data_IF_745666420064
#
_entry.id   IF_745666420064
#
_cell.length_a   1.000
_cell.length_b   1.000
_cell.length_c   1.000
_cell.angle_alpha   90.00
_cell.angle_beta   90.00
_cell.angle_gamma   90.00
#
_symmetry.space_group_name_H-M   'P 1'
#
loop_
_entity.id
_entity.type
_entity.pdbx_description
1 polymer ?
#
# COMPACT_ATOMS: atom_id res chain seq x y z
N UNK A 1 -39.13 2.23 -4.25
CA UNK A 1 -37.98 1.27 -4.06
C UNK A 1 -37.60 0.82 -3.03
N UNK A 2 -37.70 -0.95 -3.00
CA UNK A 2 -36.32 -1.49 -2.06
C UNK A 2 -34.81 -1.86 -2.24
N UNK A 3 -34.19 -0.91 -1.40
CA UNK A 3 -32.90 -1.21 -1.38
C UNK A 3 -32.66 -3.03 -1.23
N UNK A 4 -31.74 -3.06 -2.18
CA UNK A 4 -31.30 -4.42 -2.90
C UNK A 4 -29.82 -4.74 -2.39
N UNK A 5 -28.90 -3.91 -2.33
CA UNK A 5 -27.68 -3.82 -2.00
C UNK A 5 -27.54 -2.63 -1.51
N UNK A 6 -25.88 -2.67 -0.37
CA UNK A 6 -25.39 -2.29 0.11
C UNK A 6 -23.87 -2.03 -0.25
N UNK A 7 -23.45 -1.46 -0.79
CA UNK A 7 -21.76 -1.28 -1.43
C UNK A 7 -21.39 0.25 -0.09
N UNK A 8 -20.15 -0.41 0.39
CA UNK A 8 -19.34 0.53 0.92
C UNK A 8 -17.79 0.84 0.90
N UNK A 9 -16.85 1.80 0.77
CA UNK A 9 -15.43 1.16 0.71
C UNK A 9 -14.94 0.16 2.76
N UNK A 10 -14.67 -0.57 2.28
CA UNK A 10 -14.41 -1.39 3.58
C UNK A 10 -12.30 -1.72 3.79
N UNK A 11 -12.34 -1.20 5.35
CA UNK A 11 -11.02 -1.63 5.81
C UNK A 11 -10.83 -2.42 6.70
N UNK A 12 -12.10 -2.92 7.34
CA UNK A 12 -11.70 -4.16 7.83
C UNK A 12 -12.47 -2.85 9.52
N UNK A 13 -12.70 -1.75 9.39
CA UNK A 13 -12.77 -1.41 10.80
C UNK A 13 -14.37 -1.30 11.44
N UNK A 14 -14.35 -1.58 12.85
CA UNK A 14 -15.74 -1.42 13.46
C UNK A 14 -17.22 -0.78 13.46
N UNK A 15 -16.65 0.10 13.10
CA UNK A 15 -17.85 1.13 12.25
C UNK A 15 -18.73 0.34 11.00
N UNK A 16 -17.50 -0.33 10.20
CA UNK A 16 -17.91 -0.64 8.86
C UNK A 16 -18.90 -1.82 9.38
N UNK A 17 -18.56 -2.90 9.94
CA UNK A 17 -19.06 -3.74 10.65
C UNK A 17 -20.23 -3.79 11.27
N UNK A 18 -20.18 -2.63 11.94
CA UNK A 18 -21.90 -2.26 12.19
C UNK A 18 -22.97 -1.84 11.10
N UNK A 19 -22.64 -0.75 10.21
CA UNK A 19 -23.16 -0.79 9.40
C UNK A 19 -23.92 -1.67 8.66
N UNK A 20 -23.14 -2.64 8.19
CA UNK A 20 -23.26 -4.24 7.89
C UNK A 20 -24.60 -5.11 8.36
N UNK A 21 -24.59 -4.79 10.24
CA UNK A 21 -25.19 -5.73 10.81
C UNK A 21 -26.16 -4.98 10.78
N UNK A 22 -26.08 -3.26 11.15
CA UNK A 22 -27.33 -2.82 11.18
C UNK A 22 -28.05 -3.37 9.74
N UNK A 23 -27.83 -3.02 8.38
CA UNK A 23 -28.69 -3.41 7.07
C UNK A 23 -29.07 -5.43 7.01
N UNK A 24 -28.12 -6.04 8.01
CA UNK A 24 -28.76 -7.75 8.01
C UNK A 24 -29.99 -7.55 8.98
N UNK A 25 -29.97 -6.83 9.73
CA UNK A 25 -31.51 -6.60 11.29
C UNK A 25 -32.26 -6.08 10.52
N UNK A 26 -32.06 -4.95 9.45
CA UNK A 26 -33.28 -4.55 8.63
C UNK A 26 -33.50 -4.99 7.95
N UNK A 27 -33.32 -6.05 7.04
CA UNK A 27 -33.68 -6.94 5.78
C UNK A 27 -32.38 -8.76 5.75
N UNK A 28 -32.56 -9.69 5.81
CA UNK A 28 -31.48 -10.37 5.42
C UNK A 28 -31.14 -10.39 4.09
N UNK A 29 -32.24 -10.12 3.31
CA UNK A 29 -32.14 -10.18 1.79
C UNK A 29 -31.29 -8.95 1.67
N UNK A 30 -30.67 -8.28 1.78
CA UNK A 30 -30.30 -6.83 1.30
C UNK A 30 -28.60 -7.32 1.52
N UNK A 31 -28.17 -7.33 -0.22
CA UNK A 31 -26.48 -7.86 0.33
C UNK A 31 -25.27 -6.92 0.75
N UNK A 32 -24.73 -7.01 1.29
CA UNK A 32 -23.55 -6.36 1.77
C UNK A 32 -22.50 -6.47 1.08
N UNK A 33 -21.94 -5.52 0.72
CA UNK A 33 -20.57 -5.71 -0.03
C UNK A 33 -19.46 -4.50 0.08
N UNK A 34 -18.01 -5.00 0.60
CA UNK A 34 -17.58 -4.46 1.35
C UNK A 34 -16.25 -3.98 -0.40
N UNK A 35 -16.06 -2.85 -0.67
CA UNK A 35 -15.11 -2.50 -1.93
C UNK A 35 -13.54 -2.50 -1.14
N UNK A 36 -12.20 -3.13 -1.24
CA UNK A 36 -11.25 -2.44 -1.02
C UNK A 36 -10.97 -1.44 -1.77
N UNK A 37 -11.01 -0.10 -1.47
CA UNK A 37 -10.14 1.02 -2.27
C UNK A 37 -9.05 0.96 -2.01
N UNK A 38 -7.84 0.45 -0.82
CA UNK A 38 -6.60 0.31 -0.96
C UNK A 38 -5.90 -0.84 -0.86
N UNK A 39 -4.58 -0.95 -0.98
CA UNK A 39 -4.67 -2.54 -0.98
C UNK A 39 -4.27 -3.17 0.40
N UNK A 40 -4.12 -4.27 0.69
CA UNK A 40 -3.97 -4.80 2.16
C UNK A 40 -2.72 -4.45 2.75
N UNK A 41 -2.87 -4.37 3.93
CA UNK A 41 -1.74 -3.77 4.40
C UNK A 41 -0.51 -4.97 4.59
N UNK A 42 0.61 -4.63 5.33
CA UNK A 42 1.58 -5.82 5.07
C UNK A 42 0.61 -6.98 5.99
N UNK A 43 0.49 -6.56 7.21
CA UNK A 43 -0.18 -7.91 8.05
C UNK A 43 -1.58 -7.13 8.47
N UNK A 44 -2.84 -8.47 7.54
CA UNK A 44 -3.92 -7.75 7.37
C UNK A 44 -4.83 -8.14 8.40
N UNK A 45 -4.35 -8.29 9.26
CA UNK A 45 -5.58 -8.89 10.96
C UNK A 45 -6.88 -8.29 10.90
N UNK A 46 -7.00 -7.23 10.15
CA UNK A 46 -8.41 -6.27 10.48
C UNK A 46 -9.14 -6.93 9.44
N UNK A 47 -8.63 -7.77 8.63
CA UNK A 47 -9.73 -8.50 7.45
C UNK A 47 -9.98 -9.94 7.75
N UNK A 48 -9.11 -10.45 9.02
CA UNK A 48 -9.25 -12.00 9.84
C UNK A 48 -11.24 -12.40 9.22
N UNK A 49 -11.84 -13.62 8.42
CA UNK A 49 -13.33 -13.29 8.73
C UNK A 49 -13.86 -13.70 9.76
N UNK A 50 -15.04 -12.61 10.20
CA UNK A 50 -15.44 -12.88 11.39
C UNK A 50 -17.26 -12.43 11.29
N UNK A 51 -17.94 -12.57 12.61
CA UNK A 51 -19.14 -12.17 12.31
C UNK A 51 -19.54 -10.32 12.23
N UNK A 52 -20.30 -9.90 11.64
CA UNK A 52 -20.25 -8.77 11.37
C UNK A 52 -19.67 -8.19 9.60
N UNK A 53 -19.15 -8.77 8.96
CA UNK A 53 -18.27 -8.97 7.65
C UNK A 53 -19.67 -8.62 7.04
N UNK A 54 -18.88 -7.97 5.59
CA UNK A 54 -19.68 -8.19 4.36
C UNK A 54 -20.19 -9.99 3.88
N UNK A 55 -20.89 -9.76 3.19
CA UNK A 55 -21.27 -11.10 2.28
C UNK A 55 -20.39 -11.43 1.15
N UNK A 56 -19.76 -10.47 0.60
CA UNK A 56 -18.41 -10.70 -0.53
C UNK A 56 -17.80 -9.12 -0.63
N UNK A 57 -16.60 -9.59 -0.72
CA UNK A 57 -15.69 -8.50 -1.08
C UNK A 57 -15.00 -8.20 -2.44
N UNK A 58 -15.25 -7.17 -2.89
CA UNK A 58 -14.42 -6.80 -3.87
C UNK A 58 -12.98 -6.35 -3.34
N UNK A 59 -12.02 -6.95 -4.17
CA UNK A 59 -10.42 -6.15 -4.38
C UNK A 59 -9.42 -6.38 -5.39
N UNK A 60 -8.60 -5.55 -4.91
CA UNK A 60 -8.12 -4.85 -6.27
C UNK A 60 -7.15 -5.62 -7.31
N UNK A 61 -6.82 -6.63 -6.85
CA UNK A 61 -6.34 -7.83 -7.41
C UNK A 61 -5.70 -9.57 -7.12
N UNK A 62 -5.27 -10.03 -7.85
CA UNK A 62 -5.83 -11.70 -7.57
C UNK A 62 -4.71 -12.36 -6.35
N UNK A 63 -3.33 -11.67 -5.95
CA UNK A 63 -3.03 -11.66 -5.04
C UNK A 63 -3.65 -11.49 -3.09
N UNK A 64 -4.70 -9.85 -3.50
CA UNK A 64 -5.26 -9.64 -2.44
C UNK A 64 -6.45 -11.10 -2.18
N UNK A 65 -7.28 -11.26 -3.57
CA UNK A 65 -7.75 -12.30 -3.01
C UNK A 65 -7.17 -14.04 -2.64
N UNK A 66 -6.29 -14.16 -3.41
CA UNK A 66 -5.86 -15.60 -2.64
C UNK A 66 -5.58 -15.12 -1.11
N UNK A 67 -4.86 -13.91 -0.72
CA UNK A 67 -4.35 -13.77 0.99
C UNK A 67 -5.39 -14.15 1.89
N UNK A 68 -6.72 -13.43 0.93
CA UNK A 68 -8.08 -13.53 2.17
C UNK A 68 -8.71 -14.73 2.20
N UNK A 69 -8.63 -15.66 1.20
CA UNK A 69 -9.11 -16.91 0.73
C UNK A 69 -7.95 -17.97 1.92
N UNK A 70 -7.02 -17.74 1.65
CA UNK A 70 -6.05 -18.81 1.96
C UNK A 70 -5.59 -18.58 3.22
N UNK A 71 -4.77 -17.43 4.00
CA UNK A 71 -5.18 -16.86 5.43
C UNK A 71 -5.65 -16.47 6.15
N UNK A 72 -7.04 -15.61 5.79
CA UNK A 72 -8.16 -14.93 6.40
C UNK A 72 -9.08 -15.43 6.57
N UNK A 73 -9.82 -16.60 6.04
CA UNK A 73 -10.87 -17.29 6.37
C UNK A 73 -12.15 -17.08 5.44
N UNK A 74 -11.65 -16.20 4.49
CA UNK A 74 -13.08 -16.26 3.21
C UNK A 74 -13.26 -17.45 1.98
N UNK A 75 -14.20 -17.49 1.87
CA UNK A 75 -14.48 -18.23 0.95
C UNK A 75 -14.28 -18.01 -0.58
N UNK A 76 -13.95 -18.22 -1.13
CA UNK A 76 -13.94 -18.17 -2.75
C UNK A 76 -14.68 -17.39 -3.60
N UNK A 77 -16.08 -17.88 -3.14
CA UNK A 77 -17.22 -17.23 -3.39
C UNK A 77 -17.64 -15.74 -2.73
N UNK A 78 -17.10 -15.45 -1.97
CA UNK A 78 -17.40 -14.10 -1.03
C UNK A 78 -16.29 -13.36 -1.29
N UNK A 79 -15.44 -13.17 -2.16
CA UNK A 79 -14.09 -12.63 -2.96
C UNK A 79 -14.13 -12.55 -4.23
N UNK A 80 -13.76 -11.22 -4.85
CA UNK A 80 -14.08 -11.20 -6.22
C UNK A 80 -13.35 -10.14 -6.18
N UNK A 81 -12.04 -10.49 -7.22
CA UNK A 81 -11.11 -9.40 -7.58
C UNK A 81 -11.32 -8.70 -9.22
N UNK A 82 -11.27 -7.61 -9.20
CA UNK A 82 -11.43 -6.58 -10.07
C UNK A 82 -11.02 -5.58 -10.77
N UNK A 83 -10.59 -5.22 -11.43
CA UNK A 83 -9.72 -4.02 -11.85
C UNK A 83 -10.00 -2.68 -10.95
N UNK A 84 -9.10 -2.38 -10.20
CA UNK A 84 -9.09 -0.78 -9.36
C UNK A 84 -10.11 0.03 -9.60
N UNK A 85 -11.14 0.84 -9.43
CA UNK A 85 -11.60 1.87 -9.48
C UNK A 85 -10.38 3.16 -9.17
N UNK A 86 -9.67 3.13 -7.89
CA UNK A 86 -8.77 3.88 -7.38
C UNK A 86 -7.60 4.33 -8.13
N UNK A 87 -6.97 3.12 -8.33
CA UNK A 87 -5.47 2.92 -9.03
C UNK A 87 -5.95 3.10 -10.55
N UNK A 88 -5.82 4.12 -11.44
CA UNK A 88 -5.82 4.10 -12.61
C UNK A 88 -3.84 4.67 -13.27
N UNK A 89 -4.45 4.91 -14.52
CA UNK A 89 -3.08 4.65 -15.37
C UNK A 89 -2.59 6.30 -15.21
N UNK A 90 -3.41 7.03 -14.95
CA UNK A 90 -2.81 8.66 -15.04
C UNK A 90 -1.78 9.00 -14.23
N UNK A 91 -1.39 8.05 -13.14
CA UNK A 91 -0.69 8.54 -12.01
C UNK A 91 1.18 7.98 -11.87
N UNK A 92 1.62 7.13 -12.89
CA UNK A 92 2.44 7.23 -12.61
C UNK A 92 4.14 7.92 -12.48
N UNK A 93 3.91 9.14 -12.86
CA UNK A 93 5.05 10.65 -12.84
C UNK A 93 5.03 10.80 -11.09
N UNK A 94 3.33 10.69 -10.63
CA UNK A 94 3.94 10.87 -9.21
C UNK A 94 4.59 10.05 -8.17
N UNK A 95 5.03 8.64 -8.44
CA UNK A 95 5.80 7.64 -7.68
C UNK A 95 7.06 8.10 -7.35
N UNK A 96 7.68 8.92 -8.77
CA UNK A 96 9.00 8.74 -9.07
C UNK A 96 9.76 9.47 -8.37
N UNK A 97 11.20 9.29 -8.07
CA UNK A 97 11.96 10.14 -7.19
C UNK A 97 11.48 10.64 -5.74
N UNK A 98 10.53 9.81 -4.79
CA UNK A 98 9.93 10.39 -3.44
C UNK A 98 10.18 9.12 -2.64
N UNK A 99 10.62 9.72 -1.60
CA UNK A 99 10.59 9.22 -0.38
C UNK A 99 9.10 9.48 0.22
N UNK A 100 7.95 8.33 0.47
CA UNK A 100 7.36 8.15 1.06
C UNK A 100 6.88 8.28 2.43
N UNK A 101 6.44 9.04 3.30
CA UNK A 101 6.38 8.97 4.55
C UNK A 101 5.02 8.13 5.18
N UNK A 102 5.11 7.10 5.95
CA UNK A 102 4.02 6.23 6.28
C UNK A 102 2.94 7.17 7.18
N UNK A 103 1.70 7.01 7.48
CA UNK A 103 0.68 7.17 8.23
C UNK A 103 1.45 7.58 9.67
N UNK A 104 1.97 6.44 10.21
CA UNK A 104 2.18 6.54 12.06
C UNK A 104 4.01 6.54 11.42
N UNK A 105 4.53 7.08 12.29
CA UNK A 105 5.85 7.09 13.09
C UNK A 105 6.31 6.69 13.90
N UNK A 106 6.35 5.65 14.97
CA UNK A 106 6.70 5.33 16.08
C UNK A 106 8.42 6.11 16.39
N UNK A 107 9.03 5.79 15.66
CA UNK A 107 10.59 6.10 16.26
C UNK A 107 11.37 6.64 15.22
N UNK A 108 11.44 7.88 14.69
CA UNK A 108 11.85 8.72 13.57
C UNK A 108 13.68 8.70 13.63
N UNK A 109 14.04 8.33 15.08
CA UNK A 109 15.58 8.31 14.95
C UNK A 109 16.15 7.15 14.13
N UNK A 110 15.42 6.19 14.73
CA UNK A 110 15.08 4.69 13.95
C UNK A 110 15.30 4.61 12.56
N UNK A 111 14.25 5.08 11.97
CA UNK A 111 13.87 5.02 10.85
C UNK A 111 15.25 6.20 10.09
N UNK A 112 15.58 7.20 10.49
CA UNK A 112 16.49 8.18 10.37
C UNK A 112 17.88 7.24 10.06
N UNK A 113 17.92 6.31 11.08
CA UNK A 113 19.00 5.98 11.37
C UNK A 113 19.66 4.71 9.98
N UNK A 114 18.31 4.06 9.60
CA UNK A 114 17.96 3.04 8.23
C UNK A 114 18.45 3.66 7.32
N UNK A 115 17.86 5.08 6.99
CA UNK A 115 18.02 5.83 6.20
C UNK A 115 18.92 5.99 5.56
N UNK A 116 19.99 7.23 6.60
CA UNK A 116 21.61 7.24 6.70
C UNK A 116 22.18 5.91 6.02
N UNK A 117 22.25 5.05 6.72
CA UNK A 117 22.59 3.41 6.06
C UNK A 117 22.58 3.50 4.81
N UNK A 118 21.17 3.33 4.46
CA UNK A 118 20.83 3.00 2.90
C UNK A 118 22.08 3.83 1.96
N UNK A 119 22.07 5.22 2.11
CA UNK A 119 22.52 6.27 1.37
C UNK A 119 24.03 6.36 1.78
N UNK A 120 24.21 6.00 2.51
CA UNK A 120 26.03 5.87 2.91
C UNK A 120 26.34 4.42 2.17
N UNK A 121 25.66 3.06 2.68
CA UNK A 121 26.22 2.26 1.39
C UNK A 121 25.88 2.00 -0.22
N UNK A 122 25.56 2.82 -0.49
CA UNK A 122 24.82 2.65 -1.89
C UNK A 122 26.15 3.68 -2.64
N UNK A 123 26.34 3.10 -4.04
CA UNK A 123 27.24 3.28 -4.75
C UNK A 123 27.20 4.77 -4.72
N UNK A 124 28.15 6.22 -5.12
CA UNK A 124 27.88 6.99 -5.57
C UNK A 124 27.10 7.00 -7.12
N UNK A 125 26.39 7.94 -6.95
CA UNK A 125 25.41 8.27 -8.60
C UNK A 125 24.46 6.80 -8.36
N UNK A 126 23.51 5.64 -7.93
CA UNK A 126 23.09 4.35 -7.82
C UNK A 126 21.52 5.26 -7.42
N UNK A 127 21.75 6.26 -6.67
CA UNK A 127 20.35 6.64 -6.31
C UNK A 127 19.98 7.98 -6.87
N UNK A 128 18.87 8.39 -7.38
CA UNK A 128 18.49 9.80 -8.00
C UNK A 128 18.22 10.73 -6.87
N UNK A 129 17.99 12.46 -7.54
CA UNK A 129 17.40 13.25 -6.25
C UNK A 129 16.56 12.89 -5.80
N UNK A 130 16.12 13.11 -4.57
CA UNK A 130 14.90 12.03 -4.13
C UNK A 130 14.32 13.53 -3.13
N UNK A 131 12.44 13.68 -3.39
CA UNK A 131 12.12 14.14 -2.66
C UNK A 131 11.09 13.88 -1.47
N UNK A 132 11.12 14.30 -0.36
CA UNK A 132 10.41 14.20 0.99
C UNK A 132 8.92 14.25 0.34
N UNK A 133 7.81 13.43 0.37
CA UNK A 133 6.55 13.53 0.33
C UNK A 133 5.56 12.72 2.24
N UNK A 134 5.29 13.91 2.18
CA UNK A 134 4.40 13.25 3.91
C UNK A 134 3.36 13.06 3.57
N UNK A 135 2.94 12.18 3.98
CA UNK A 135 1.71 11.70 4.39
C UNK A 135 0.39 13.22 4.41
N UNK A 136 -0.90 13.04 3.80
CA UNK A 136 -1.26 14.23 3.52
C UNK A 136 -2.16 14.19 4.85
N UNK A 137 -2.61 13.81 5.64
CA UNK A 137 -3.24 13.48 7.27
C UNK A 137 -1.94 13.96 7.98
N UNK A 138 -0.78 14.03 7.97
CA UNK A 138 -0.28 13.81 8.86
C UNK A 138 0.87 15.04 8.57
N UNK A 139 0.42 16.33 7.70
CA UNK A 139 1.31 17.45 7.48
C UNK A 139 1.74 17.94 8.76
N UNK A 140 0.85 17.97 9.74
CA UNK A 140 1.72 18.94 11.00
C UNK A 140 1.67 18.12 12.19
N UNK A 141 2.33 16.54 12.00
CA UNK A 141 2.82 15.78 13.35
C UNK A 141 4.09 16.49 13.16
N UNK A 142 4.54 16.26 14.74
CA UNK A 142 5.89 16.94 14.84
C UNK A 142 6.97 15.74 14.61
N UNK A 143 6.62 14.94 14.76
CA UNK A 143 7.68 13.29 14.13
C UNK A 143 7.78 13.55 12.80
N UNK A 144 6.78 13.50 12.02
CA UNK A 144 6.85 13.61 10.50
C UNK A 144 7.75 14.98 10.23
N UNK A 145 7.54 16.43 10.32
CA UNK A 145 8.48 17.37 10.64
C UNK A 145 9.45 17.23 10.90
N UNK A 146 10.05 16.71 12.10
CA UNK A 146 10.92 16.17 12.44
C UNK A 146 12.21 15.33 11.83
N UNK A 147 11.55 14.24 11.38
CA UNK A 147 12.14 13.22 9.96
C UNK A 147 12.23 14.01 9.23
N UNK A 148 11.39 14.71 8.04
CA UNK A 148 11.50 15.52 6.90
C UNK A 148 12.78 16.35 7.22
N UNK A 149 12.78 17.13 8.41
CA UNK A 149 14.11 17.89 8.52
C UNK A 149 15.77 17.12 8.46
N UNK A 150 15.25 16.05 9.31
CA UNK A 150 16.48 15.52 9.58
C UNK A 150 17.16 14.31 7.81
N UNK A 151 16.03 14.23 7.24
CA UNK A 151 16.31 13.52 5.79
C UNK A 151 16.49 14.69 5.03
N UNK A 152 16.20 15.56 4.61
CA UNK A 152 16.07 16.76 3.77
C UNK A 152 17.16 17.64 4.06
N UNK A 153 18.07 17.50 5.30
CA UNK A 153 19.38 18.42 5.29
C UNK A 153 20.15 16.70 5.42
N UNK A 154 20.02 16.02 5.84
CA UNK A 154 20.99 14.72 5.22
C UNK A 154 21.35 15.00 3.51
N UNK A 155 19.83 14.72 3.06
CA UNK A 155 20.01 14.70 1.45
C UNK A 155 21.07 15.61 1.03
N UNK A 156 20.62 17.66 1.60
CA UNK A 156 21.61 17.93 0.90
C UNK A 156 22.71 18.36 1.36
N UNK A 157 23.33 17.57 2.20
CA UNK A 157 24.80 17.36 2.80
C UNK A 157 25.70 16.56 1.76
N UNK A 158 24.67 15.65 1.26
CA UNK A 158 25.16 14.64 0.65
C UNK A 158 24.76 14.52 -0.94
N UNK A 159 24.70 15.50 -1.56
CA UNK A 159 23.83 15.65 -2.64
C UNK A 159 24.48 15.07 -3.61
N UNK A 160 26.20 15.17 -3.56
CA UNK A 160 27.31 14.76 -4.65
C UNK A 160 26.89 13.51 -4.34
N UNK A 161 26.19 12.55 -3.58
CA UNK A 161 25.77 11.04 -3.81
C UNK A 161 25.16 10.68 -4.87
N UNK A 162 24.05 11.34 -5.70
CA UNK A 162 22.88 11.33 -5.98
C UNK A 162 23.38 11.49 -7.45
N UNK A 163 22.96 10.74 -8.49
CA UNK A 163 22.53 11.04 -9.95
C UNK A 163 21.53 11.75 -10.74
N UNK A 164 21.87 12.44 -11.33
CA UNK A 164 20.70 13.05 -12.72
C UNK A 164 20.78 12.51 -13.58
N UNK A 165 21.27 11.20 -13.79
CA UNK A 165 21.07 10.40 -15.09
C UNK A 165 19.43 10.03 -14.98
N UNK A 166 19.19 9.76 -16.15
CA UNK A 166 17.89 9.49 -16.36
C UNK A 166 17.35 7.56 -16.30
N UNK A 167 18.21 6.91 -16.25
CA UNK A 167 18.48 5.37 -15.94
C UNK A 167 17.79 5.00 -14.52
N UNK A 168 17.99 5.81 -13.45
CA UNK A 168 18.03 5.76 -12.29
C UNK A 168 16.95 6.63 -11.57
N UNK A 169 15.78 6.71 -12.40
CA UNK A 169 14.51 7.72 -12.43
C UNK A 169 13.31 7.00 -11.63
N UNK A 170 13.87 5.87 -12.00
CA UNK A 170 12.26 4.75 -11.70
C UNK A 170 12.39 4.22 -10.36
N UNK A 171 13.56 5.17 -9.11
CA UNK A 171 13.18 4.62 -8.05
C UNK A 171 12.92 5.61 -6.86
N UNK A 172 11.99 4.73 -6.12
CA UNK A 172 11.73 5.53 -4.93
C UNK A 172 11.98 4.88 -3.65
N UNK A 173 11.69 5.79 -2.19
CA UNK A 173 11.77 5.24 -0.94
C UNK A 173 11.10 5.10 -0.76
N UNK A 174 10.09 3.94 0.28
CA UNK A 174 8.88 4.33 1.18
C UNK A 174 9.38 3.90 2.89
N UNK A 175 8.67 3.99 3.42
CA UNK A 175 9.12 4.30 4.87
C UNK A 175 7.83 3.55 5.60
N UNK A 176 8.36 2.54 6.80
CA UNK A 176 6.74 2.08 7.32
C UNK A 176 6.01 1.18 6.77
N UNK A 177 4.54 0.94 7.03
CA UNK A 177 3.82 0.67 6.61
C UNK A 177 2.71 1.38 5.70
N UNK A 178 2.43 1.25 4.52
CA UNK A 178 2.13 1.66 3.46
C UNK A 178 2.02 1.15 2.10
N UNK A 179 0.30 1.24 1.52
CA UNK A 179 -0.15 0.48 0.70
C UNK A 179 0.62 1.30 -0.57
N UNK A 180 1.25 2.34 -0.68
CA UNK A 180 2.16 3.08 -2.36
C UNK A 180 3.15 1.99 -2.30
N UNK A 181 4.17 1.18 -1.60
CA UNK A 181 4.87 0.11 -2.22
C UNK A 181 4.39 -0.62 -3.14
N UNK A 182 3.11 -1.29 -3.23
CA UNK A 182 2.54 -2.05 -3.95
C UNK A 182 2.18 -1.61 -4.94
N UNK A 183 1.09 -0.26 -4.78
CA UNK A 183 1.11 0.70 -6.10
C UNK A 183 2.32 0.89 -6.83
N UNK A 184 3.05 1.88 -6.23
CA UNK A 184 4.66 2.04 -7.41
C UNK A 184 5.16 0.43 -7.97
N UNK A 185 5.13 -0.43 -7.42
CA UNK A 185 5.98 -1.79 -7.85
C UNK A 185 4.64 -2.11 -8.81
N UNK A 186 3.29 -2.07 -9.15
CA UNK A 186 2.57 -2.57 -10.43
C UNK A 186 2.63 -1.00 -11.32
N UNK A 187 3.14 -0.14 -11.31
CA UNK A 187 3.84 1.09 -11.50
C UNK A 187 4.90 1.24 -12.43
N UNK A 188 5.22 0.07 -12.23
CA UNK A 188 7.04 -0.18 -12.70
C UNK A 188 7.70 0.57 -12.11
N UNK A 189 7.63 0.87 -10.90
CA UNK A 189 8.69 1.85 -9.94
C UNK A 189 9.69 0.82 -9.05
N UNK A 190 10.94 0.72 -9.03
CA UNK A 190 11.70 0.13 -7.98
C UNK A 190 11.40 0.79 -6.49
N UNK A 191 11.10 -0.06 -5.62
CA UNK A 191 10.36 0.24 -4.56
C UNK A 191 11.89 -0.14 -4.06
N UNK A 192 12.30 1.06 -2.71
CA UNK A 192 13.10 0.40 -1.59
C UNK A 192 12.26 1.02 -0.40
N UNK A 193 12.15 0.10 0.80
CA UNK A 193 11.42 0.47 2.10
C UNK A 193 11.83 0.06 3.13
N UNK A 194 12.10 0.66 3.72
CA UNK A 194 12.60 1.22 5.50
C UNK A 194 11.52 0.91 6.07
N UNK A 195 11.73 -0.53 6.89
CA UNK A 195 10.71 -1.35 7.76
C UNK A 195 10.90 -0.79 9.48
N UNK A 196 10.39 0.02 10.16
CA UNK A 196 10.36 0.40 11.33
C UNK A 196 10.34 -0.75 11.90
N UNK A 197 9.45 -1.72 11.96
CA UNK A 197 9.28 -2.87 12.50
C UNK A 197 8.40 -4.11 11.21
N UNK A 198 9.72 -4.85 11.19
CA UNK A 198 9.36 -5.91 9.60
C UNK A 198 8.05 -6.82 9.98
N UNK A 199 7.56 -6.59 11.27
CA UNK A 199 6.53 -7.98 11.22
C UNK A 199 5.44 -7.17 10.88
N UNK A 200 5.31 -6.10 10.80
CA UNK A 200 4.08 -4.87 10.32
C UNK A 200 4.05 -4.23 9.30
N UNK A 201 5.63 -3.86 9.00
CA UNK A 201 6.21 -3.18 7.52
C UNK A 201 6.44 -3.92 6.12
N UNK A 202 7.00 -5.06 6.62
CA UNK A 202 7.36 -5.67 5.33
C UNK A 202 6.60 -6.79 4.78
N UNK A 203 6.08 -6.78 3.28
CA UNK A 203 5.27 -7.24 2.29
C UNK A 203 5.99 -8.67 2.19
N UNK A 204 5.76 -9.46 3.06
CA UNK A 204 6.21 -10.64 3.01
C UNK A 204 6.11 -12.00 2.43
N UNK A 205 7.30 -12.60 0.93
CA UNK A 205 6.84 -13.56 0.10
C UNK A 205 5.89 -14.55 0.68
N UNK A 206 5.62 -15.10 1.75
CA UNK A 206 4.91 -15.90 2.13
C UNK A 206 3.56 -15.93 1.75
N UNK A 207 3.31 -14.24 2.01
CA UNK A 207 1.70 -13.81 1.88
C UNK A 207 1.00 -13.06 0.72
N UNK A 208 2.54 -11.98 0.49
CA UNK A 208 2.07 -11.81 -0.77
C UNK A 208 3.31 -12.63 -1.90
N UNK A 209 2.85 -13.66 -2.79
CA UNK A 209 3.81 -14.76 -3.26
C UNK A 209 4.25 -13.88 -4.70
N UNK A 210 3.57 -12.71 -5.28
CA UNK A 210 3.84 -12.34 -6.56
C UNK A 210 4.73 -10.72 -6.10
N UNK A 211 5.38 -11.22 -5.01
CA UNK A 211 6.29 -10.34 -4.78
C UNK A 211 7.97 -11.29 -4.34
N UNK A 212 9.05 -11.01 -5.02
CA UNK A 212 9.95 -10.87 -4.76
C UNK A 212 10.68 -10.45 -3.35
N UNK A 213 11.42 -10.31 -2.13
CA UNK A 213 12.02 -9.55 -1.62
C UNK A 213 13.51 -9.71 -1.16
N UNK A 214 13.69 -8.50 -1.14
CA UNK A 214 15.35 -8.59 -1.19
C UNK A 214 16.07 -8.39 0.15
N UNK A 215 16.60 -8.58 1.29
CA UNK A 215 17.58 -7.38 2.06
C UNK A 215 18.54 -6.82 1.11
N UNK A 216 18.05 -5.32 1.52
CA UNK A 216 19.21 -4.67 1.10
C UNK A 216 20.54 -3.98 1.79
N UNK A 217 19.72 -3.55 3.55
CA UNK A 217 21.13 -3.94 4.56
C UNK A 217 19.67 -3.86 5.75
N UNK A 218 20.05 -3.91 7.10
CA UNK A 218 19.22 -3.97 7.99
C UNK A 218 18.21 -3.31 8.01
N UNK A 219 16.57 -3.84 7.93
CA UNK A 219 15.40 -3.63 7.79
C UNK A 219 14.91 -2.50 6.14
N UNK A 220 16.01 -2.55 5.81
CA UNK A 220 15.82 -2.14 4.36
C UNK A 220 15.46 -3.00 3.30
N UNK A 221 14.84 -3.34 2.51
CA UNK A 221 14.35 -3.95 1.24
C UNK A 221 14.12 -3.26 0.42
N UNK A 222 14.44 -4.21 -0.77
CA UNK A 222 13.83 -3.52 -1.87
C UNK A 222 12.75 -4.87 -2.65
N UNK A 223 12.16 -4.82 -3.45
CA UNK A 223 11.14 -6.00 -4.11
C UNK A 223 10.89 -5.45 -5.76
N UNK A 224 10.67 -6.66 -6.19
CA UNK A 224 10.25 -6.78 -7.47
C UNK A 224 9.01 -7.63 -7.74
N UNK A 225 8.27 -7.20 -8.93
CA UNK A 225 6.88 -8.08 -9.16
C UNK A 225 7.48 -9.59 -9.91
N UNK A 226 6.81 -10.35 -9.75
CA UNK A 226 7.09 -11.54 -10.45
C UNK A 226 6.30 -11.35 -11.82
N UNK A 227 4.94 -10.45 -11.49
CA UNK A 227 4.08 -10.59 -12.79
C UNK A 227 3.39 -9.29 -12.57
N UNK A 228 3.30 -8.16 -13.14
CA UNK A 228 2.40 -7.28 -13.27
C UNK A 228 0.82 -7.58 -13.27
N UNK A 229 -0.38 -6.58 -12.12
CA UNK A 229 -1.88 -6.85 -12.33
C UNK A 229 -2.06 -7.46 -11.46
N UNK A 230 -1.28 -8.56 -10.92
CA UNK A 230 -1.75 -9.35 -9.78
C UNK A 230 -1.88 -9.18 -8.19
N UNK A 231 -1.03 -7.84 -7.71
CA UNK A 231 -1.21 -6.92 -6.77
C UNK A 231 -2.42 -6.22 -7.12
N UNK A 232 -1.96 -5.64 -7.74
CA UNK A 232 -3.24 -4.51 -8.42
C UNK A 232 -3.34 -4.19 -9.72
N UNK A 233 -4.71 -4.60 -10.15
CA UNK A 233 -5.18 -4.79 -11.54
C UNK A 233 -5.47 -2.87 -11.23
N UNK A 234 -4.40 -2.35 -12.12
CA UNK A 234 -4.74 -1.04 -12.49
C UNK A 234 -5.64 -0.86 -13.63
N UNK A 235 -6.64 0.60 -13.74
CA UNK A 235 -7.76 0.22 -14.33
C UNK A 235 -7.52 1.30 -15.38
N UNK A 236 -8.11 1.31 -16.54
CA UNK A 236 -8.21 2.58 -17.57
C UNK A 236 -9.07 3.62 -16.56
N UNK A 237 -8.93 4.88 -17.60
CA UNK A 237 -9.77 6.29 -16.65
C UNK A 237 -11.41 6.03 -16.74
N UNK A 238 -11.67 6.05 -16.10
CA UNK A 238 -13.64 6.22 -16.51
C UNK A 238 -14.23 5.11 -16.45
N UNK A 239 -13.66 4.36 -15.00
CA UNK A 239 -14.79 3.17 -14.36
C UNK A 239 -15.41 4.07 -13.87
N UNK A 240 -16.72 3.33 -13.86
CA UNK A 240 -17.86 4.04 -12.85
C UNK A 240 -17.94 2.54 -11.68
N UNK A 241 -18.74 2.57 -10.77
CA UNK A 241 -19.68 1.84 -10.44
C UNK A 241 -20.90 1.28 -10.73
N UNK A 242 -21.16 1.94 -11.53
CA UNK A 242 -22.33 1.89 -11.94
C UNK A 242 -22.03 0.46 -13.56
N UNK A 243 -20.88 0.37 -13.99
CA UNK A 243 -20.47 -0.59 -14.44
C UNK A 243 -20.08 -1.64 -13.71
N UNK A 244 -20.07 -2.08 -12.46
CA UNK A 244 -20.10 -2.98 -11.88
C UNK A 244 -21.33 -3.87 -11.85
N UNK A 245 -21.37 -4.89 -12.82
CA UNK A 245 -22.63 -5.81 -12.97
C UNK A 245 -22.15 -6.97 -11.01
N UNK A 246 -22.99 -6.79 -10.38
CA UNK A 246 -23.10 -7.20 -9.05
C UNK A 246 -23.98 -8.30 -8.57
#
# INVERSE_FOLDING_TARGET
>A
NQIQQVLMPYEGHPQQHRVFNSVKQLDKKIKTIGYMHTVLPCLPTDYIRREGFPEKILVNGQNQKKILNSFLGWDNSQVEAITSLRYTEQNKKNFQKQIFFPYYINNEKKIFKYFKNLILNSKPGHLPNLKVRNHPAMKYSKKHLNLKYLVETFLEKNKNRFSNNELNQNISIFIGSTASVIEALERGINAIHICENTIFDLYHTQLWESILVNEVTTNVFSYKLKEFGKCITIGKNNISFDNLTL
#
